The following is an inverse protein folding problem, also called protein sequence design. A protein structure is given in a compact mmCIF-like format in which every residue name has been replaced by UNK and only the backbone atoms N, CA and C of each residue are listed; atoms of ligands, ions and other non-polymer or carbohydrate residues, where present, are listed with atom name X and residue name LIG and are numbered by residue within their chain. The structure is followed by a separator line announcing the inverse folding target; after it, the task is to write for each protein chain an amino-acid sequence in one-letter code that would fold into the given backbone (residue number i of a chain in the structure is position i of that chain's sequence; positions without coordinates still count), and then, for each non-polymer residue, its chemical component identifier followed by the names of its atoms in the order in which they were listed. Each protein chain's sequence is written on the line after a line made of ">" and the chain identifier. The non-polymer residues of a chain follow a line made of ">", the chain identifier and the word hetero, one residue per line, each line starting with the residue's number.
data_IF_534951594716
#
_entry.id   IF_534951594716
#
_cell.length_a   1.000
_cell.length_b   1.000
_cell.length_c   1.000
_cell.angle_alpha   90.00
_cell.angle_beta   90.00
_cell.angle_gamma   90.00
#
_symmetry.space_group_name_H-M   'P 1'
#
loop_
_entity.id
_entity.type
_entity.pdbx_description
1 polymer ?
#
# COMPACT_ATOMS: atom_id res chain seq x y z
N UNK A 1 0.57 16.82 -2.39
CA UNK A 1 0.26 16.01 -3.65
C UNK A 1 0.42 14.21 -2.55
N UNK A 2 1.89 14.39 -2.31
CA UNK A 2 2.10 13.05 -1.93
C UNK A 2 1.17 12.21 -0.83
N UNK A 3 0.51 12.87 0.33
CA UNK A 3 -0.07 12.89 1.41
C UNK A 3 -1.43 12.77 1.02
N UNK A 4 -1.85 13.04 -0.65
CA UNK A 4 -2.98 13.20 -1.37
C UNK A 4 -3.16 11.52 -1.64
N UNK A 5 -1.91 11.64 -2.50
CA UNK A 5 -1.78 10.41 -3.06
C UNK A 5 -1.93 9.16 -2.11
N UNK A 6 -1.11 9.12 -0.89
CA UNK A 6 -1.80 7.98 0.11
C UNK A 6 -2.94 7.81 0.75
N UNK A 7 -3.50 8.87 0.96
CA UNK A 7 -5.17 9.21 1.06
C UNK A 7 -5.56 8.86 0.28
N UNK A 8 -5.97 8.83 -0.84
CA UNK A 8 -6.46 8.24 -1.92
C UNK A 8 -6.16 6.92 -2.44
N UNK A 9 -4.88 6.02 -1.78
CA UNK A 9 -4.94 4.69 -1.80
C UNK A 9 -5.65 4.11 -0.69
N UNK A 10 -5.31 4.92 0.73
CA UNK A 10 -5.76 4.02 1.72
C UNK A 10 -7.33 4.30 2.31
N UNK A 11 -7.70 5.74 1.56
CA UNK A 11 -9.14 6.00 1.40
C UNK A 11 -10.33 5.30 0.36
N UNK A 12 -9.30 4.80 -0.80
CA UNK A 12 -10.20 3.49 -1.66
C UNK A 12 -9.70 2.25 -1.15
N UNK A 13 -8.66 2.14 -0.41
CA UNK A 13 -8.31 0.70 0.29
C UNK A 13 -9.45 0.66 1.15
N UNK A 14 -10.52 1.60 2.41
CA UNK A 14 -11.42 0.50 3.40
C UNK A 14 -12.86 1.04 2.66
N UNK A 15 -13.20 1.06 1.69
CA UNK A 15 -14.42 1.02 1.29
C UNK A 15 -15.10 0.59 0.66
N UNK A 16 -14.71 -0.79 -0.06
CA UNK A 16 -15.90 -1.76 -0.14
C UNK A 16 -15.11 -3.40 -0.86
N UNK A 17 -14.45 -3.75 0.24
CA UNK A 17 -13.82 -4.44 -0.54
C UNK A 17 -13.27 -5.83 0.85
N UNK A 18 -14.19 -7.21 0.22
CA UNK A 18 -14.15 -8.05 0.86
C UNK A 18 -12.91 -8.64 0.92
N UNK A 19 -11.46 -8.98 2.38
CA UNK A 19 -10.39 -8.97 2.34
C UNK A 19 -9.60 -9.89 2.06
N UNK A 20 -10.31 -11.06 1.98
CA UNK A 20 -9.59 -12.46 1.86
C UNK A 20 -9.01 -12.34 0.23
N UNK A 21 -9.27 -12.22 -0.70
CA UNK A 21 -8.76 -11.93 -2.29
C UNK A 21 -7.75 -10.88 -2.45
N UNK A 22 -7.16 -9.50 -2.03
CA UNK A 22 -6.46 -8.75 -1.97
C UNK A 22 -4.95 -9.20 -1.49
N UNK A 23 -5.70 -9.94 -0.12
CA UNK A 23 -4.37 -10.53 0.49
C UNK A 23 -2.98 -11.23 0.45
N UNK A 24 -3.61 -11.87 -0.62
CA UNK A 24 -2.63 -13.13 -1.19
C UNK A 24 -1.68 -12.38 -2.43
N UNK A 25 -2.04 -12.03 -3.46
CA UNK A 25 -1.37 -11.20 -4.45
C UNK A 25 0.06 -10.13 -3.97
N UNK A 26 -0.16 -9.35 -2.96
CA UNK A 26 1.08 -8.21 -2.77
C UNK A 26 1.93 -8.55 -2.11
N UNK A 27 1.98 -9.96 -1.26
CA UNK A 27 2.90 -10.43 -0.27
C UNK A 27 5.13 -10.34 -1.50
N UNK A 28 5.09 -10.51 -2.60
CA UNK A 28 5.93 -10.49 -3.05
C UNK A 28 6.32 -8.87 -3.71
N UNK A 29 5.54 -8.38 -3.91
CA UNK A 29 5.46 -7.11 -4.19
C UNK A 29 5.46 -6.12 -3.68
N UNK A 30 5.19 -5.89 -2.10
CA UNK A 30 4.90 -5.24 -1.00
C UNK A 30 6.10 -4.66 -0.90
N UNK A 31 7.83 -5.97 -0.58
CA UNK A 31 8.53 -5.12 -0.26
C UNK A 31 9.17 -4.45 -1.65
N UNK A 32 9.17 -4.50 -2.67
CA UNK A 32 9.49 -3.35 -4.36
C UNK A 32 8.77 -2.31 -4.05
N UNK A 33 7.80 -2.46 -3.52
CA UNK A 33 7.17 -1.20 -3.55
C UNK A 33 7.49 -0.10 -2.54
N UNK A 34 7.56 -0.81 -1.16
CA UNK A 34 8.50 -0.04 -0.07
C UNK A 34 9.96 1.12 -0.63
N UNK A 35 10.96 -0.19 -1.11
CA UNK A 35 12.05 0.46 -1.74
C UNK A 35 11.61 1.54 -3.00
N UNK A 36 10.69 1.31 -4.26
CA UNK A 36 10.82 2.57 -4.32
C UNK A 36 10.08 3.75 -4.27
N UNK A 37 9.24 3.73 -2.89
CA UNK A 37 8.71 4.65 -2.53
C UNK A 37 9.53 5.36 -1.64
N UNK A 38 10.79 4.47 -0.80
CA UNK A 38 11.53 5.19 -0.24
C UNK A 38 13.05 5.75 -1.27
N UNK A 39 12.82 5.27 -2.08
CA UNK A 39 13.79 6.03 -3.45
C UNK A 39 13.72 7.22 -3.98
N UNK A 40 12.46 7.08 -4.40
CA UNK A 40 11.56 8.12 -4.96
C UNK A 40 11.55 9.78 -4.10
N UNK A 41 11.38 8.92 -2.60
CA UNK A 41 11.05 9.99 -1.55
C UNK A 41 12.52 10.63 -1.50
N UNK A 42 13.47 9.60 -1.19
CA UNK A 42 15.00 9.96 -1.13
C UNK A 42 15.29 11.36 -2.16
N UNK A 43 15.19 10.64 -3.61
CA UNK A 43 15.47 11.50 -4.64
C UNK A 43 14.93 12.89 -4.45
N UNK A 44 13.48 13.27 -4.13
CA UNK A 44 13.23 14.17 -4.35
C UNK A 44 13.34 15.30 -3.20
N UNK A 45 13.75 14.73 -2.39
CA UNK A 45 14.18 14.99 -0.85
C UNK A 45 16.03 15.56 -1.38
N UNK A 46 16.69 14.97 -1.63
CA UNK A 46 17.98 15.02 -1.90
C UNK A 46 18.31 16.53 -2.69
N UNK A 47 17.87 16.69 -3.60
CA UNK A 47 17.69 17.86 -4.39
C UNK A 47 17.02 19.11 -3.93
N UNK A 48 15.67 18.73 -2.47
CA UNK A 48 15.41 19.81 -2.30
C UNK A 48 16.42 20.42 -1.18
N UNK A 49 17.23 19.63 -0.39
CA UNK A 49 17.87 20.06 0.48
C UNK A 49 18.86 20.89 0.35
N UNK A 50 19.57 20.62 -1.43
CA UNK A 50 20.87 21.06 -1.67
C UNK A 50 20.60 22.36 -1.95
N UNK A 51 19.94 23.18 -1.73
CA UNK A 51 19.29 24.35 -1.79
C UNK A 51 19.15 25.48 -0.58
N UNK A 52 18.92 24.76 0.63
CA UNK A 52 18.31 25.48 1.63
C UNK A 52 19.39 25.24 2.54
N UNK A 53 20.20 26.07 2.93
CA UNK A 53 21.20 26.06 4.23
C UNK A 53 20.34 26.34 5.45
N UNK A 54 19.46 25.06 5.76
CA UNK A 54 18.51 24.81 7.08
C UNK A 54 19.40 24.21 8.28
N UNK A 55 20.75 23.80 7.91
CA UNK A 55 21.43 23.66 9.17
C UNK A 55 21.40 23.44 10.53
N UNK A 56 20.50 24.47 10.58
CA UNK A 56 20.04 25.20 12.82
C UNK A 56 18.80 24.59 12.88
N UNK A 57 17.72 24.60 12.13
CA UNK A 57 16.46 24.57 12.48
C UNK A 57 16.21 22.87 12.41
N UNK A 58 16.64 21.92 11.30
CA UNK A 58 16.27 20.72 11.30
C UNK A 58 17.75 19.81 12.63
N UNK A 59 18.27 20.71 12.85
CA UNK A 59 19.18 19.59 14.32
C UNK A 59 18.22 20.38 15.62
N UNK A 60 17.50 21.12 15.73
CA UNK A 60 16.80 21.10 17.02
C UNK A 60 15.56 20.73 16.95
N UNK A 61 14.87 20.10 15.68
CA UNK A 61 13.74 19.51 15.68
C UNK A 61 13.91 18.35 16.23
N UNK A 62 14.96 17.67 15.48
CA UNK A 62 15.99 16.64 15.92
C UNK A 62 15.83 16.11 17.04
N UNK A 63 16.48 17.12 17.59
CA UNK A 63 17.10 16.50 19.49
C UNK A 63 15.92 17.14 20.19
N UNK A 64 14.75 17.55 19.90
CA UNK A 64 13.40 17.77 20.95
C UNK A 64 12.95 16.79 20.59
N UNK A 65 11.99 16.58 19.42
CA UNK A 65 11.08 15.67 19.08
C UNK A 65 12.00 14.61 19.67
N UNK A 66 12.96 13.70 19.68
CA UNK A 66 13.22 12.38 20.23
C UNK A 66 13.34 12.01 21.29
N UNK A 67 13.48 13.16 22.59
CA UNK A 67 12.82 12.46 23.64
C UNK A 67 11.67 12.59 24.22
N UNK A 68 10.87 13.54 23.65
CA UNK A 68 9.69 14.42 23.81
C UNK A 68 8.33 13.59 23.53
N UNK A 69 8.78 12.77 22.71
CA UNK A 69 8.12 11.50 22.13
C UNK A 69 8.14 10.40 22.56
N UNK A 70 9.36 10.05 22.47
CA UNK A 70 9.48 8.77 23.54
C UNK A 70 9.56 8.66 25.28
N UNK A 71 9.27 9.94 25.74
CA UNK A 71 8.73 10.15 26.95
C UNK A 71 6.94 10.17 26.75
N UNK A 72 6.51 10.65 25.83
CA UNK A 72 5.06 10.49 25.91
C UNK A 72 4.76 9.32 25.70
N UNK A 73 5.23 8.47 24.92
CA UNK A 73 5.25 7.11 24.18
C UNK A 73 5.20 5.52 25.15
N UNK A 74 6.78 5.92 26.75
CA UNK A 74 6.50 5.16 28.09
C UNK A 74 5.92 5.40 28.69
N UNK A 75 5.23 6.74 29.01
CA UNK A 75 4.31 6.96 29.51
C UNK A 75 3.27 7.20 29.32
N UNK A 76 2.67 6.57 28.29
CA UNK A 76 1.64 5.92 27.60
C UNK A 76 1.03 4.57 27.60
N UNK A 77 1.94 3.86 27.29
CA UNK A 77 2.56 2.31 27.72
C UNK A 77 2.66 1.85 29.20
N UNK A 78 2.94 2.34 29.92
CA UNK A 78 2.84 2.12 31.50
C UNK A 78 0.92 2.31 31.68
N UNK A 79 0.27 2.61 31.65
CA UNK A 79 -1.21 3.07 31.97
C UNK A 79 -2.16 1.66 31.32
N UNK A 80 -1.64 0.64 30.40
CA UNK A 80 -2.81 -0.51 29.97
C UNK A 80 -1.43 -1.40 29.96
N UNK A 81 -2.14 -3.13 30.20
CA UNK A 81 -1.57 -3.87 30.33
C UNK A 81 0.15 -4.39 29.24
N UNK A 82 0.97 -4.18 29.80
CA UNK A 82 2.19 -4.62 29.19
C UNK A 82 2.48 -6.48 29.22
N UNK A 83 1.60 -6.57 29.89
CA UNK A 83 1.02 -8.33 29.68
C UNK A 83 0.57 -8.89 28.45
N UNK A 84 -0.31 -8.26 27.89
CA UNK A 84 -0.85 -8.42 26.64
C UNK A 84 -0.12 -8.02 25.04
N UNK A 85 0.78 -6.95 25.20
CA UNK A 85 1.08 -6.77 24.25
C UNK A 85 2.79 -7.46 23.98
N UNK A 86 3.32 -8.46 25.97
CA UNK A 86 4.09 -8.95 25.78
C UNK A 86 3.96 -10.88 24.95
N UNK A 87 2.52 -10.82 25.26
CA UNK A 87 1.86 -12.38 25.02
C UNK A 87 1.48 -12.39 23.36
N UNK A 88 1.22 -10.94 22.94
CA UNK A 88 0.77 -10.76 21.59
C UNK A 88 2.02 -10.62 20.63
N UNK A 89 3.06 -10.11 21.48
CA UNK A 89 4.23 -10.22 20.54
C UNK A 89 5.13 -11.38 20.92
N UNK A 90 5.39 -12.23 21.28
CA UNK A 90 5.30 -14.06 21.28
C UNK A 90 4.65 -14.22 20.11
N UNK A 91 3.56 -14.10 20.48
CA UNK A 91 2.90 -15.11 18.90
C UNK A 91 2.79 -14.83 18.26
N UNK A 92 2.77 -13.36 17.89
CA UNK A 92 2.70 -12.72 17.03
C UNK A 92 4.48 -12.64 15.76
N UNK A 93 5.20 -13.45 16.81
CA UNK A 93 7.11 -13.91 15.82
C UNK A 93 7.57 -15.09 16.03
N UNK A 94 6.64 -15.79 16.90
CA UNK A 94 6.81 -17.55 16.58
C UNK A 94 6.13 -18.47 16.26
N UNK A 95 5.34 -18.15 15.33
CA UNK A 95 4.70 -18.68 14.73
C UNK A 95 4.74 -19.01 12.80
N UNK A 96 6.06 -19.09 12.44
CA UNK A 96 6.03 -19.30 10.99
C UNK A 96 6.70 -21.41 10.63
N UNK A 97 5.03 -22.12 10.18
CA UNK A 97 5.62 -22.94 9.47
C UNK A 97 5.95 -22.39 8.12
N UNK A 98 7.16 -22.60 7.71
CA UNK A 98 7.38 -22.17 5.81
C UNK A 98 6.76 -23.02 4.89
N UNK A 99 6.70 -24.21 5.56
CA UNK A 99 6.07 -25.21 4.74
C UNK A 99 4.41 -25.22 3.88
N UNK A 100 3.55 -24.02 4.31
CA UNK A 100 2.51 -23.91 4.07
C UNK A 100 2.54 -22.44 3.17
N UNK A 101 3.06 -22.00 3.23
CA UNK A 101 3.81 -20.57 2.08
C UNK A 101 3.81 -21.15 0.71
N UNK A 102 4.91 -22.03 0.58
CA UNK A 102 5.39 -22.78 -0.77
C UNK A 102 4.29 -23.50 -1.81
N UNK A 103 2.74 -23.76 -1.23
CA UNK A 103 1.85 -24.47 -1.62
C UNK A 103 1.10 -23.61 -2.37
N UNK A 104 0.61 -22.57 -1.47
CA UNK A 104 -0.27 -21.69 -1.55
C UNK A 104 0.23 -20.73 -2.67
N UNK A 105 1.30 -20.78 -2.98
CA UNK A 105 1.96 -19.56 -3.98
C UNK A 105 1.93 -20.30 -5.50
N UNK A 106 1.85 -21.66 -5.98
CA UNK A 106 1.74 -22.45 -6.46
C UNK A 106 0.24 -22.02 -7.71
N UNK A 107 -0.37 -22.53 -6.49
CA UNK A 107 -1.76 -22.08 -6.56
C UNK A 107 -2.09 -20.83 -7.14
N UNK A 108 -1.93 -19.45 -6.55
CA UNK A 108 -2.34 -18.36 -6.40
C UNK A 108 -1.46 -17.72 -8.07
N UNK A 109 -0.47 -18.62 -9.07
CA UNK A 109 0.11 -17.97 -10.07
C UNK A 109 -0.37 -18.75 -10.84
N UNK A 110 -1.30 -19.72 -10.08
CA UNK A 110 -2.36 -20.20 -11.46
C UNK A 110 -3.79 -19.79 -12.20
N UNK A 111 -3.88 -19.27 -10.44
CA UNK A 111 -5.42 -18.30 -10.77
C UNK A 111 -5.00 -17.25 -11.67
N UNK A 112 -3.92 -16.34 -11.55
CA UNK A 112 -3.44 -15.51 -11.98
C UNK A 112 -3.49 -15.67 -13.59
N UNK A 113 -2.54 -16.71 -13.73
CA UNK A 113 -2.56 -17.22 -14.85
C UNK A 113 -3.90 -17.53 -16.04
N UNK A 114 -4.75 -18.03 -15.01
CA UNK A 114 -6.08 -18.27 -16.04
C UNK A 114 -6.97 -16.77 -16.42
N UNK A 115 -6.60 -15.96 -15.35
CA UNK A 115 -7.00 -13.98 -15.43
C UNK A 115 -6.86 -13.46 -16.42
N UNK A 116 -5.22 -13.60 -16.39
CA UNK A 116 -4.92 -12.87 -17.69
C UNK A 116 -5.17 -13.63 -19.34
N UNK A 117 -5.35 -14.58 -19.05
CA UNK A 117 -5.81 -15.28 -20.40
C UNK A 117 -7.31 -15.16 -20.60
N UNK A 118 -8.60 -15.00 -19.44
CA UNK A 118 -9.43 -14.61 -19.80
C UNK A 118 -9.13 -12.57 -19.83
N UNK A 119 -8.39 -11.99 -19.84
CA UNK A 119 -8.13 -10.53 -20.43
C UNK A 119 -7.20 -10.04 -21.25
N UNK A 120 -6.91 -11.51 -22.61
CA UNK A 120 -6.31 -11.46 -23.52
C UNK A 120 -7.32 -10.88 -24.61
N UNK A 121 -8.90 -11.22 -24.87
CA UNK A 121 -9.43 -10.55 -26.21
C UNK A 121 -9.70 -9.07 -26.14
N UNK A 122 -9.07 -8.27 -24.90
CA UNK A 122 -9.13 -6.82 -25.02
C UNK A 122 -7.52 -6.36 -25.18
N UNK A 123 -6.53 -7.11 -25.59
CA UNK A 123 -5.15 -6.84 -25.40
C UNK A 123 -4.98 -5.44 -26.16
N UNK A 124 -5.57 -4.96 -27.08
CA UNK A 124 -5.25 -3.67 -28.00
C UNK A 124 -5.91 -2.57 -26.66
N UNK A 125 -6.82 -2.44 -25.94
CA UNK A 125 -7.09 -1.31 -24.25
C UNK A 125 -5.84 -1.88 -23.77
N UNK A 126 -5.71 -3.00 -23.28
CA UNK A 126 -4.43 -3.11 -22.50
C UNK A 126 -3.41 -2.84 -22.91
N UNK A 127 -2.62 -2.88 -24.28
CA UNK A 127 -1.50 -2.16 -24.82
C UNK A 127 -1.56 -0.79 -24.62
N UNK A 128 -2.48 -0.35 -25.20
CA UNK A 128 -2.56 1.18 -25.29
C UNK A 128 -2.40 1.81 -24.30
N UNK A 129 -3.25 1.05 -23.05
CA UNK A 129 -3.24 1.62 -21.73
C UNK A 129 -1.61 1.83 -20.99
N UNK A 130 -0.96 0.62 -21.10
CA UNK A 130 0.91 0.41 -20.64
C UNK A 130 1.36 1.21 -21.68
N UNK A 131 0.97 1.49 -22.69
CA UNK A 131 1.69 2.82 -23.44
C UNK A 131 1.64 3.87 -22.49
N UNK A 132 0.63 4.48 -22.52
CA UNK A 132 0.14 5.86 -21.64
C UNK A 132 0.73 5.50 -20.32
N UNK A 133 0.50 4.65 -19.51
CA UNK A 133 1.83 3.73 -18.62
C UNK A 133 2.96 4.36 -18.48
N UNK A 134 3.58 3.57 -19.33
CA UNK A 134 5.54 3.76 -20.00
C UNK A 134 5.60 5.59 -20.01
N UNK A 135 4.73 5.98 -20.57
CA UNK A 135 4.81 7.57 -20.56
C UNK A 135 4.70 8.38 -19.41
N UNK A 136 3.84 8.03 -18.49
CA UNK A 136 3.50 8.83 -17.27
C UNK A 136 4.19 8.52 -16.03
N UNK A 137 4.82 7.39 -16.24
CA UNK A 137 5.77 6.93 -15.65
C UNK A 137 7.61 7.13 -15.52
N UNK A 138 7.28 7.34 -16.83
CA UNK A 138 9.05 8.45 -17.30
C UNK A 138 8.39 9.84 -16.73
N UNK A 139 7.54 10.20 -16.99
CA UNK A 139 7.43 11.52 -17.09
C UNK A 139 7.27 12.25 -15.47
N UNK A 140 7.08 11.40 -14.53
CA UNK A 140 7.33 10.98 -13.36
C UNK A 140 8.41 11.17 -12.61
N UNK A 141 9.42 9.85 -13.55
CA UNK A 141 11.04 9.85 -13.16
C UNK A 141 11.59 11.21 -13.11
N UNK A 142 11.40 11.86 -14.35
CA UNK A 142 12.39 13.35 -14.32
C UNK A 142 11.72 14.39 -14.06
N UNK A 143 10.29 14.55 -13.34
CA UNK A 143 10.15 15.64 -12.17
C UNK A 143 11.63 15.88 -11.45
N UNK A 144 11.65 15.16 -10.57
CA UNK A 144 13.02 15.53 -9.66
C UNK A 144 14.04 15.92 -10.21
N UNK A 145 14.27 15.38 -11.50
CA UNK A 145 15.81 16.26 -12.33
C UNK A 145 15.32 17.47 -12.48
N UNK A 146 14.04 18.23 -13.04
CA UNK A 146 13.69 19.45 -13.29
C UNK A 146 13.89 20.35 -12.06
N UNK A 147 13.12 20.04 -11.03
CA UNK A 147 13.60 20.67 -9.75
C UNK A 147 14.37 20.51 -9.49
N UNK A 148 15.19 19.91 -10.00
CA UNK A 148 16.55 20.33 -8.96
C UNK A 148 17.58 21.17 -9.58
N UNK A 149 16.82 21.21 -11.10
CA UNK A 149 18.10 22.06 -12.34
C UNK A 149 17.32 23.38 -11.62
N UNK A 150 15.99 23.35 -12.17
CA UNK A 150 15.35 24.74 -11.31
C UNK A 150 15.79 25.51 -9.89
N UNK A 151 16.04 24.35 -9.20
CA UNK A 151 16.47 25.26 -7.55
C UNK A 151 17.95 25.43 -7.61
N UNK A 152 18.57 24.69 -8.28
CA UNK A 152 20.44 25.12 -8.58
C UNK A 152 20.62 26.36 -9.43
N UNK A 153 19.89 26.35 -10.48
CA UNK A 153 19.68 27.84 -11.39
C UNK A 153 19.16 29.41 -9.97
N UNK A 154 18.42 29.03 -9.23
CA UNK A 154 17.96 30.02 -8.24
C UNK A 154 19.38 30.17 -7.28
N UNK A 155 19.85 28.97 -6.69
CA UNK A 155 20.92 28.96 -6.06
C UNK A 155 22.17 29.35 -6.15
N UNK A 156 22.47 29.43 -7.13
CA UNK A 156 23.63 29.42 -8.18
C UNK A 156 23.50 30.85 -8.80
N UNK A 157 22.40 31.38 -8.76
CA UNK A 157 22.23 32.95 -9.75
C UNK A 157 22.91 32.83 -10.82
N UNK A 158 22.23 31.34 -11.58
CA UNK A 158 22.44 31.22 -13.30
C UNK A 158 22.12 31.95 -14.32
N UNK A 159 22.86 32.42 -15.56
CA UNK A 159 22.14 33.10 -16.34
C UNK A 159 20.05 32.81 -16.75
N UNK A 160 19.36 34.25 -16.64
CA UNK A 160 18.36 34.30 -16.45
C UNK A 160 17.72 33.35 -17.48
N UNK A 161 18.46 32.97 -19.18
CA UNK A 161 17.68 32.18 -19.99
C UNK A 161 17.59 30.11 -19.70
N UNK A 162 18.81 29.85 -18.67
CA UNK A 162 18.79 29.11 -17.90
C UNK A 162 18.03 28.46 -17.45
N UNK A 163 17.36 29.56 -16.37
CA UNK A 163 16.46 29.34 -15.19
C UNK A 163 14.93 29.21 -16.36
N UNK A 164 14.82 29.37 -17.58
CA UNK A 164 13.95 30.18 -18.17
C UNK A 164 13.40 28.73 -19.06
N UNK A 165 14.78 28.23 -19.28
CA UNK A 165 14.64 27.20 -19.94
C UNK A 165 14.48 25.65 -19.05
N UNK A 166 15.24 25.88 -17.68
CA UNK A 166 14.53 24.56 -16.97
C UNK A 166 13.18 24.98 -16.11
N UNK A 167 12.07 26.01 -16.31
CA UNK A 167 11.08 26.48 -15.90
C UNK A 167 10.18 26.09 -16.95
N UNK A 168 10.67 25.86 -17.99
CA UNK A 168 10.09 25.62 -19.59
C UNK A 168 9.52 23.86 -19.56
N UNK A 169 10.99 23.66 -19.18
CA UNK A 169 11.05 22.12 -19.48
C UNK A 169 10.08 21.45 -17.72
N UNK A 170 10.01 21.91 -16.74
CA UNK A 170 9.53 21.43 -15.82
C UNK A 170 8.17 21.37 -16.17
N UNK A 171 7.62 22.95 -16.50
CA UNK A 171 6.17 22.76 -16.81
C UNK A 171 5.59 21.91 -18.01
N UNK A 172 6.33 21.74 -19.03
CA UNK A 172 5.88 20.50 -19.99
C UNK A 172 5.76 19.13 -19.52
N UNK A 173 6.90 19.00 -18.82
CA UNK A 173 6.93 17.57 -18.18
C UNK A 173 5.62 17.34 -17.25
N UNK A 174 5.64 18.33 -16.27
CA UNK A 174 4.29 18.44 -15.67
C UNK A 174 2.95 18.21 -16.19
N UNK A 175 2.59 18.61 -17.40
CA UNK A 175 1.89 18.89 -18.31
C UNK A 175 2.25 17.67 -18.64
N UNK A 176 2.93 17.42 -19.90
CA UNK A 176 2.71 15.58 -20.68
C UNK A 176 2.31 14.63 -18.96
N UNK A 177 2.94 14.38 -18.23
CA UNK A 177 2.84 13.48 -16.97
C UNK A 177 1.80 13.70 -17.08
N UNK A 178 0.95 15.07 -16.17
CA UNK A 178 -1.04 14.33 -16.14
C UNK A 178 -1.34 14.16 -16.83
N UNK A 179 -1.22 14.84 -18.43
CA UNK A 179 -2.30 14.07 -19.42
C UNK A 179 -1.84 12.51 -19.53
N UNK A 180 -0.54 12.14 -19.74
CA UNK A 180 -0.86 11.01 -19.96
C UNK A 180 -1.39 9.93 -18.57
N UNK A 181 -0.88 10.55 -17.20
CA UNK A 181 -1.22 10.25 -16.25
C UNK A 181 -3.09 9.67 -15.98
N UNK A 182 -3.77 10.84 -16.61
CA UNK A 182 -5.25 11.17 -16.65
C UNK A 182 -5.95 9.84 -17.76
N UNK A 183 -4.98 9.96 -18.91
CA UNK A 183 -5.65 8.77 -20.18
C UNK A 183 -5.39 7.72 -19.77
N UNK A 184 -4.25 7.06 -19.01
CA UNK A 184 -4.16 5.89 -18.60
C UNK A 184 -4.78 5.35 -17.30
N UNK A 185 -4.92 6.53 -16.60
CA UNK A 185 -6.45 6.01 -15.54
C UNK A 185 -7.51 5.54 -16.45
N UNK A 186 -8.40 6.60 -17.37
CA UNK A 186 -9.54 5.97 -18.07
C UNK A 186 -9.37 4.70 -18.44
N UNK A 187 -8.20 4.68 -19.52
CA UNK A 187 -8.26 3.54 -20.36
C UNK A 187 -8.38 2.27 -19.09
N UNK A 188 -7.32 2.16 -18.04
CA UNK A 188 -7.41 1.01 -17.50
C UNK A 188 -8.63 1.19 -16.45
N UNK A 189 -9.58 2.47 -16.38
CA UNK A 189 -10.93 1.61 -16.13
C UNK A 189 -11.88 1.61 -16.77
N UNK A 190 -11.96 1.50 -18.26
CA UNK A 190 -12.24 1.03 -19.33
C UNK A 190 -12.23 -0.86 -19.31
N UNK A 191 -10.90 -1.05 -19.25
CA UNK A 191 -10.45 -2.05 -19.04
C UNK A 191 -11.08 -3.04 -18.19
N UNK A 192 -10.88 -2.32 -17.01
CA UNK A 192 -11.51 -2.73 -15.44
C UNK A 192 -13.24 -3.04 -15.76
N UNK A 193 -13.52 -2.05 -16.16
CA UNK A 193 -15.39 -2.45 -16.51
C UNK A 193 -15.73 -3.59 -17.64
N UNK A 194 -14.92 -3.52 -18.81
CA UNK A 194 -15.20 -4.75 -19.50
C UNK A 194 -15.03 -5.97 -19.44
N UNK A 195 -13.71 -6.26 -18.12
CA UNK A 195 -13.92 -7.37 -17.48
C UNK A 195 -14.36 -8.12 -16.53
N UNK A 196 -15.12 -6.70 -15.88
CA UNK A 196 -16.27 -6.96 -14.76
C UNK A 196 -17.64 -7.90 -15.80
N UNK A 197 -17.86 -7.00 -16.81
CA UNK A 197 -19.05 -7.68 -17.26
C UNK A 197 -18.75 -8.91 -17.76
N UNK A 198 -17.48 -9.35 -18.66
CA UNK A 198 -17.13 -10.84 -18.86
C UNK A 198 -17.04 -11.66 -18.08
N UNK A 199 -16.59 -10.96 -16.76
CA UNK A 199 -16.44 -12.49 -15.48
C UNK A 199 -17.99 -12.65 -14.98
N UNK A 200 -18.74 -12.02 -15.35
CA UNK A 200 -20.26 -11.69 -14.38
C UNK A 200 -21.27 -12.20 -15.52
N UNK A 201 -21.20 -11.94 -16.51
CA UNK A 201 -21.68 -12.93 -17.49
C UNK A 201 -21.77 -14.32 -18.19
N UNK A 202 -20.27 -14.95 -17.59
CA UNK A 202 -19.53 -16.41 -17.36
C UNK A 202 -19.99 -16.85 -16.65
N UNK A 203 -20.01 -15.93 -15.15
CA UNK A 203 -20.83 -16.75 -14.02
C UNK A 203 -21.58 -17.02 -13.78
N UNK A 204 -22.75 -15.89 -14.58
CA UNK A 204 -23.82 -16.23 -14.36
C UNK A 204 -24.52 -17.23 -15.40
N UNK A 205 -24.08 -17.66 -16.78
CA UNK A 205 -23.96 -18.26 -17.65
C UNK A 205 -23.99 -20.04 -16.92
N UNK A 206 -22.76 -19.51 -15.85
CA UNK A 206 -22.18 -21.44 -15.09
C UNK A 206 -23.68 -21.35 -14.17
N UNK A 207 -23.97 -20.25 -13.65
CA UNK A 207 -25.26 -20.56 -12.77
C UNK A 207 -26.53 -21.09 -13.16
N UNK A 208 -26.85 -20.68 -14.23
CA UNK A 208 -27.73 -21.16 -15.30
C UNK A 208 -27.82 -22.43 -15.91
N UNK A 209 -26.39 -23.14 -15.96
CA UNK A 209 -26.42 -24.63 -16.21
C UNK A 209 -25.99 -25.49 -15.49
N UNK A 210 -26.62 -25.15 -13.98
CA UNK A 210 -26.15 -26.03 -12.50
C UNK A 210 -27.32 -26.66 -12.97
N UNK A 211 -27.41 -27.90 -11.74
CA UNK A 211 -28.37 -28.34 -11.31
C UNK A 211 -29.46 -28.09 -10.59
N UNK A 212 -30.77 -28.28 -10.05
CA UNK A 212 -31.71 -27.68 -9.55
C UNK A 212 -31.22 -27.84 -7.81
N UNK A 213 -30.41 -28.93 -7.63
CA UNK A 213 -29.89 -29.29 -6.18
C UNK A 213 -28.69 -28.55 -5.41
N UNK A 214 -27.75 -27.77 -6.59
CA UNK A 214 -27.18 -26.76 -5.91
C UNK A 214 -27.50 -25.64 -5.61
N UNK A 215 -29.24 -25.30 -5.76
CA UNK A 215 -29.51 -24.44 -5.40
C UNK A 215 -30.82 -24.18 -4.39
N UNK A 216 -30.79 -25.38 -4.33
CA UNK A 216 -31.12 -26.21 -2.89
C UNK A 216 -30.22 -25.75 -1.61
N UNK A 217 -29.09 -26.26 -2.05
CA UNK A 217 -27.97 -26.08 -1.07
C UNK A 217 -27.26 -24.93 -0.91
N UNK A 218 -27.30 -23.56 -1.68
CA UNK A 218 -27.03 -22.08 -1.59
C UNK A 218 -27.56 -21.47 -1.67
N UNK A 219 -27.74 -20.39 -0.45
CA UNK A 219 -28.61 -19.33 -0.43
C UNK A 219 -28.43 -18.30 -1.64
N UNK A 220 -29.46 -17.33 -2.34
CA UNK A 220 -30.18 -16.85 -3.39
C UNK A 220 -28.79 -15.79 -3.38
N UNK A 221 -28.88 -15.65 -1.74
CA UNK A 221 -27.83 -13.94 -1.11
C UNK A 221 -26.31 -14.19 -1.21
N UNK A 222 -25.95 -15.45 -0.95
CA UNK A 222 -24.54 -16.00 -1.17
C UNK A 222 -24.30 -15.73 -2.80
N UNK A 223 -24.72 -16.26 -3.46
CA UNK A 223 -24.57 -16.37 -4.83
C UNK A 223 -24.95 -15.11 -5.42
N UNK A 224 -25.71 -14.32 -5.61
CA UNK A 224 -25.65 -13.19 -5.63
C UNK A 224 -24.72 -11.81 -5.21
N UNK A 225 -24.14 -12.19 -4.02
CA UNK A 225 -22.90 -11.43 -3.18
C UNK A 225 -21.70 -11.71 -4.40
N UNK A 226 -21.53 -13.10 -4.77
CA UNK A 226 -20.34 -13.71 -4.97
C UNK A 226 -20.40 -13.48 -6.67
N UNK A 227 -21.65 -13.23 -7.41
CA UNK A 227 -21.62 -12.67 -8.89
C UNK A 227 -21.20 -11.17 -8.71
N UNK A 228 -22.00 -10.75 -7.70
CA UNK A 228 -21.51 -8.88 -8.08
C UNK A 228 -20.36 -8.92 -7.29
N UNK A 229 -19.91 -8.71 -5.40
CA UNK A 229 -18.89 -8.38 -4.96
C UNK A 229 -17.61 -9.29 -5.17
N UNK A 230 -17.81 -10.26 -5.48
CA UNK A 230 -16.18 -11.12 -5.83
C UNK A 230 -15.70 -11.32 -7.38
N UNK A 231 -16.69 -11.01 -8.06
CA UNK A 231 -16.32 -10.22 -9.66
C UNK A 231 -15.62 -9.25 -9.58
N UNK A 232 -16.27 -8.20 -8.59
CA UNK A 232 -15.71 -6.51 -9.20
C UNK A 232 -14.47 -6.58 -8.24
N UNK A 233 -14.36 -7.31 -7.02
CA UNK A 233 -13.15 -7.48 -6.42
C UNK A 233 -11.75 -7.96 -6.81
N UNK A 234 -12.41 -9.01 -7.79
CA UNK A 234 -11.37 -9.60 -8.33
C UNK A 234 -10.83 -8.64 -10.23
N UNK A 235 -11.65 -8.30 -10.75
CA UNK A 235 -11.55 -7.62 -11.87
C UNK A 235 -10.60 -6.10 -11.37
N UNK A 236 -11.07 -5.70 -10.27
CA UNK A 236 -10.28 -4.49 -10.14
C UNK A 236 -8.87 -4.67 -9.68
N UNK A 237 -8.67 -5.66 -8.45
CA UNK A 237 -7.17 -6.05 -7.83
C UNK A 237 -6.90 -6.36 -9.08
N UNK A 238 -6.98 -7.39 -9.81
CA UNK A 238 -5.93 -8.03 -10.62
C UNK A 238 -5.60 -6.70 -11.56
N UNK A 239 -6.51 -5.87 -12.24
CA UNK A 239 -5.58 -4.56 -13.19
C UNK A 239 -4.95 -3.98 -12.33
N UNK A 240 -5.82 -3.37 -11.26
CA UNK A 240 -4.54 -2.11 -10.77
C UNK A 240 -3.60 -2.87 -9.98
N UNK A 241 -3.68 -4.10 -9.43
CA UNK A 241 -1.72 -4.26 -8.82
C UNK A 241 -1.22 -4.53 -10.07
N UNK A 242 -1.72 -5.21 -11.30
CA UNK A 242 -0.51 -5.15 -12.33
C UNK A 242 -0.27 -4.08 -12.78
N UNK A 243 -1.11 -3.20 -12.76
CA UNK A 243 -0.98 -1.60 -13.41
C UNK A 243 0.25 -0.57 -12.50
N UNK A 244 0.09 -1.50 -11.24
CA UNK A 244 0.46 -0.51 -10.43
C UNK A 244 2.50 -1.18 -10.28
N UNK A 245 2.15 -2.43 -10.73
CA UNK A 245 3.44 -2.99 -10.63
C UNK A 245 4.13 -2.88 -11.46
N UNK A 246 4.02 -2.42 -12.96
CA UNK A 246 4.44 -2.28 -14.50
C UNK A 246 5.10 -1.15 -13.23
N UNK A 247 4.13 -0.11 -13.13
CA UNK A 247 4.20 1.63 -13.00
C UNK A 247 5.72 1.59 -11.81
N UNK A 248 5.67 0.80 -10.79
CA UNK A 248 6.34 0.74 -10.35
C UNK A 248 7.97 0.31 -11.00
N UNK A 249 7.98 -0.88 -11.37
CA UNK A 249 9.18 -1.42 -11.94
C UNK A 249 9.79 -0.35 -13.03
N UNK A 250 9.04 0.55 -13.51
CA UNK A 250 9.72 1.47 -14.54
C UNK A 250 10.25 2.85 -13.73
N UNK A 251 9.08 3.00 -12.63
CA UNK A 251 9.68 4.04 -11.65
C UNK A 251 11.00 3.91 -10.82
N UNK A 252 11.70 2.49 -10.44
CA UNK A 252 12.65 1.81 -9.68
C UNK A 252 13.48 1.93 -10.85
N UNK A 253 13.73 1.48 -12.26
CA UNK A 253 14.74 1.20 -13.19
C UNK A 253 14.87 2.78 -13.58
N UNK A 254 13.68 3.30 -13.94
CA UNK A 254 14.06 4.57 -14.37
C UNK A 254 14.75 6.07 -13.21
N UNK A 255 14.12 6.03 -12.06
CA UNK A 255 15.23 6.77 -11.06
C UNK A 255 16.44 5.76 -10.74
N UNK A 256 16.80 4.63 -10.46
CA UNK A 256 18.09 4.09 -10.86
C UNK A 256 19.06 4.47 -11.75
N UNK A 257 18.47 4.24 -13.04
CA UNK A 257 19.38 5.07 -14.07
C UNK A 257 19.60 6.51 -13.79
N UNK A 258 18.52 7.48 -12.95
CA UNK A 258 18.82 8.33 -13.23
C UNK A 258 19.61 9.13 -11.94
N UNK A 259 19.89 8.10 -10.73
CA UNK A 259 21.18 8.13 -10.01
C UNK A 259 21.98 7.93 -10.49
N UNK A 260 22.54 7.01 -11.07
CA UNK A 260 23.83 6.80 -11.57
C UNK A 260 24.03 7.56 -12.13
N UNK A 261 23.22 7.97 -13.17
CA UNK A 261 23.59 9.39 -14.18
C UNK A 261 24.23 10.24 -13.71
N UNK A 262 23.51 10.62 -12.59
CA UNK A 262 23.80 12.30 -11.79
C UNK A 262 25.37 12.06 -10.91
N UNK A 263 25.15 10.35 -10.33
CA UNK A 263 26.55 10.39 -9.19
C UNK A 263 26.53 8.81 -8.92
N UNK A 264 27.10 7.83 -9.21
CA UNK A 264 27.85 7.14 -9.01
C UNK A 264 27.64 6.68 -7.54
N UNK A 265 29.04 7.64 -7.13
CA UNK A 265 29.25 7.38 -5.34
C UNK A 265 27.94 7.95 -4.21
N UNK A 266 27.22 8.79 -4.36
CA UNK A 266 26.18 8.96 -3.80
C UNK A 266 25.16 7.63 -4.38
N UNK A 267 25.09 6.87 -5.28
CA UNK A 267 24.31 6.21 -5.58
C UNK A 267 24.68 4.82 -4.55
N UNK A 268 25.78 4.53 -4.78
CA UNK A 268 26.18 3.21 -3.71
C UNK A 268 26.01 3.79 -2.64
N UNK A 269 26.29 4.83 -1.85
CA UNK A 269 26.10 5.05 -0.72
C UNK A 269 24.56 4.68 -0.17
N UNK A 270 23.60 5.19 -1.02
CA UNK A 270 22.35 4.92 -0.82
C UNK A 270 21.78 3.43 -1.09
N UNK A 271 22.49 2.76 -1.84
CA UNK A 271 22.29 1.42 -2.34
C UNK A 271 22.55 0.28 -0.99
N UNK A 272 23.83 0.77 -0.12
CA UNK A 272 23.80 0.57 1.24
C UNK A 272 23.59 0.38 2.20
N UNK A 273 22.77 1.91 2.37
CA UNK A 273 21.64 2.04 3.00
C UNK A 273 20.11 1.50 2.79
N UNK A 274 19.95 0.85 1.70
CA UNK A 274 18.46 0.00 1.43
C UNK A 274 18.16 -1.24 2.46
N UNK A 275 19.03 -1.92 2.65
CA UNK A 275 18.85 -3.16 2.62
C UNK A 275 18.76 -3.10 3.90
N UNK A 276 19.20 -1.92 4.74
CA UNK A 276 18.69 -1.90 6.17
C UNK A 276 17.29 -1.58 6.41
N UNK A 277 16.42 -0.88 5.41
CA UNK A 277 15.19 -0.19 5.66
C UNK A 277 14.73 -1.15 4.94
N UNK A 278 15.01 -2.58 4.21
CA UNK A 278 13.99 -3.74 3.39
C UNK A 278 13.98 -4.51 4.72
N UNK A 279 15.00 -4.83 5.43
CA UNK A 279 14.71 -5.42 7.16
C UNK A 279 14.14 -5.27 7.31
N UNK A 280 14.23 -3.91 7.98
CA UNK A 280 12.88 -3.43 8.81
C UNK A 280 11.16 -3.41 8.50
N UNK A 281 11.53 -2.80 6.89
CA UNK A 281 9.95 -2.84 6.49
C UNK A 281 9.44 -4.33 6.11
N UNK A 282 10.32 -5.41 5.88
CA UNK A 282 9.60 -6.96 5.81
C UNK A 282 9.69 -7.41 7.46
N UNK A 283 10.02 -7.13 8.54
CA UNK A 283 9.68 -7.53 9.87
C UNK A 283 8.18 -6.48 10.39
N UNK A 284 8.11 -5.23 10.16
CA UNK A 284 6.82 -4.59 10.13
C UNK A 284 5.69 -5.12 9.22
N UNK A 285 6.16 -5.25 7.94
CA UNK A 285 5.50 -5.95 7.26
C UNK A 285 4.50 -6.99 7.55
N UNK A 286 5.56 -7.95 7.87
CA UNK A 286 5.25 -9.64 8.48
C UNK A 286 4.17 -9.32 9.92
N UNK A 287 4.52 -8.27 10.86
CA UNK A 287 3.52 -7.92 11.61
C UNK A 287 2.34 -7.64 11.54
N UNK A 288 2.35 -6.61 11.01
CA UNK A 288 1.01 -6.15 9.92
C UNK A 288 0.24 -7.39 9.55
N UNK A 289 0.68 -7.72 8.42
CA UNK A 289 0.42 -9.35 8.25
C UNK A 289 -0.54 -10.03 9.35
N UNK A 290 0.23 -10.36 10.20
CA UNK A 290 -0.63 -11.07 11.41
C UNK A 290 -1.58 -10.12 12.53
N UNK A 291 -1.36 -8.79 12.56
CA UNK A 291 -2.53 -8.29 13.03
C UNK A 291 -3.89 -8.38 11.98
N UNK A 292 -3.27 -8.26 10.80
CA UNK A 292 -4.16 -8.11 10.49
C UNK A 292 -5.14 -9.11 9.94
N UNK A 293 -4.71 -10.54 10.20
CA UNK A 293 -5.22 -11.80 10.15
C UNK A 293 -6.15 -12.18 11.69
N UNK A 294 -5.50 -11.29 12.71
CA UNK A 294 -6.08 -11.47 14.19
C UNK A 294 -7.47 -10.49 14.00
N UNK A 295 -7.51 -9.42 13.66
CA UNK A 295 -8.23 -8.63 13.21
C UNK A 295 -9.40 -9.46 12.55
N UNK A 296 -9.27 -9.69 11.59
CA UNK A 296 -10.04 -10.31 10.76
C UNK A 296 -10.90 -11.12 11.00
N UNK A 297 -10.30 -12.28 12.09
CA UNK A 297 -10.50 -13.61 12.92
C UNK A 297 -11.60 -13.07 13.83
N UNK A 298 -11.30 -11.92 14.86
CA UNK A 298 -11.95 -11.20 15.70
C UNK A 298 -13.43 -10.42 15.00
N UNK A 299 -13.26 -9.98 13.67
CA UNK A 299 -14.36 -9.75 12.77
C UNK A 299 -15.59 -10.59 12.33
N UNK A 300 -14.99 -11.82 12.04
CA UNK A 300 -15.34 -13.10 12.31
C UNK A 300 -16.39 -13.68 12.94
N UNK A 301 -15.60 -13.56 14.13
CA UNK A 301 -16.47 -14.03 15.56
C UNK A 301 -17.57 -13.18 15.49
N UNK A 302 -16.86 -11.49 15.49
CA UNK A 302 -18.62 -10.90 15.73
C UNK A 302 -19.78 -10.51 14.65
N UNK A 303 -18.87 -11.05 13.51
CA UNK A 303 -20.17 -11.33 12.75
C UNK A 303 -21.24 -12.48 12.97
N UNK A 304 -20.40 -13.81 13.62
CA UNK A 304 -21.07 -15.31 13.73
C UNK A 304 -21.49 -14.66 15.13
N UNK A 305 -21.62 -14.11 16.13
CA UNK A 305 -22.23 -13.61 17.20
C UNK A 305 -23.64 -12.97 17.03
N UNK A 306 -23.22 -11.77 15.65
CA UNK A 306 -24.49 -11.08 15.40
C UNK A 306 -25.57 -11.84 14.42
N UNK A 307 -24.94 -12.29 13.83
CA UNK A 307 -25.88 -13.72 12.72
C UNK A 307 -26.56 -14.66 13.56
N UNK A 308 -26.29 -15.65 14.78
CA UNK A 308 -26.87 -16.02 15.62
C UNK A 308 -28.22 -15.32 16.65
N UNK A 309 -27.68 -14.44 17.21
CA UNK A 309 -28.30 -13.77 18.13
C UNK A 309 -29.93 -13.37 16.82
N UNK A 310 -29.57 -13.06 15.79
CA UNK A 310 -29.94 -11.80 14.93
C UNK A 310 -31.00 -13.20 14.19
N UNK A 311 -30.82 -15.09 13.96
CA UNK A 311 -31.51 -16.16 13.20
C UNK A 311 -32.34 -16.28 14.96
N UNK A 312 -31.48 -16.39 15.56
CA UNK A 312 -32.25 -16.83 17.40
C UNK A 312 -33.30 -15.58 18.12
N UNK A 313 -33.80 -14.65 17.13
CA UNK A 313 -33.87 -13.47 18.22
C UNK A 313 -35.37 -14.07 18.88
N UNK A 314 -35.90 -14.78 18.76
CA UNK A 314 -37.25 -15.32 19.07
C UNK A 314 -37.01 -16.18 20.45
N UNK A 315 -35.80 -16.81 20.44
CA UNK A 315 -35.29 -17.45 21.58
C UNK A 315 -34.94 -16.17 22.44
N UNK A 316 -34.05 -14.98 22.41
CA UNK A 316 -33.43 -14.49 22.96
C UNK A 316 -34.16 -13.48 23.70
N UNK A 317 -35.45 -13.19 23.16
CA UNK A 317 -36.58 -12.61 24.18
C UNK A 317 -37.21 -13.16 24.77
N UNK A 318 -37.33 -14.41 24.36
CA UNK A 318 -38.49 -14.99 25.26
C UNK A 318 -37.21 -15.47 26.60
N UNK A 319 -35.98 -15.25 26.92
CA UNK A 319 -35.44 -15.57 27.67
C UNK A 319 -34.94 -14.31 28.69
N UNK A 320 -35.59 -12.77 27.80
CA UNK A 320 -34.94 -11.68 28.24
C UNK A 320 -33.33 -11.37 28.36
N UNK A 321 -32.74 -12.00 27.45
CA UNK A 321 -31.28 -11.73 27.53
C UNK A 321 -30.43 -11.16 26.46
N UNK A 322 -31.21 -9.91 26.28
CA UNK A 322 -30.45 -8.96 25.12
C UNK A 322 -29.54 -8.45 25.72
N UNK A 323 -29.59 -7.92 26.85
CA UNK A 323 -28.30 -7.01 27.38
C UNK A 323 -27.21 -7.99 27.29
N UNK A 324 -27.72 -9.35 27.63
CA UNK A 324 -25.94 -10.54 27.59
C UNK A 324 -25.47 -10.57 25.71
N UNK A 325 -26.53 -10.61 25.06
CA UNK A 325 -25.46 -10.85 24.01
C UNK A 325 -25.16 -9.26 23.31
N UNK A 326 -25.81 -8.40 23.53
CA UNK A 326 -25.26 -7.60 23.65
C UNK A 326 -23.79 -7.28 24.27
N UNK A 327 -23.17 -7.50 25.19
CA UNK A 327 -21.97 -7.60 26.23
C UNK A 327 -21.35 -8.65 25.67
N UNK A 328 -21.73 -9.76 24.64
CA UNK A 328 -20.81 -10.64 24.14
C UNK A 328 -20.37 -10.05 23.19
N UNK A 329 -21.25 -9.26 22.09
CA UNK A 329 -20.43 -8.43 20.91
C UNK A 329 -19.64 -7.08 21.25
N UNK A 330 -19.87 -6.45 22.06
CA UNK A 330 -19.33 -5.35 22.93
C UNK A 330 -17.97 -5.51 23.21
N UNK A 331 -17.71 -6.99 23.84
CA UNK A 331 -16.80 -7.51 24.17
C UNK A 331 -15.41 -8.11 22.67
N UNK A 332 -16.10 -9.03 22.09
CA UNK A 332 -15.65 -8.99 20.98
C UNK A 332 -15.11 -7.86 19.87
N UNK A 333 -15.58 -6.76 19.84
CA UNK A 333 -15.66 -5.82 19.58
C UNK A 333 -14.55 -4.89 20.00
N UNK A 334 -14.38 -4.91 21.82
CA UNK A 334 -13.43 -4.22 22.56
C UNK A 334 -11.97 -5.14 22.03
N UNK A 335 -12.24 -6.31 22.05
CA UNK A 335 -10.81 -7.12 21.70
C UNK A 335 -10.21 -6.27 20.49
N UNK A 336 -11.38 -6.68 19.19
CA UNK A 336 -10.84 -5.81 17.82
C UNK A 336 -10.26 -4.74 17.86
N UNK A 337 -10.64 -3.79 18.74
CA UNK A 337 -10.27 -2.54 19.19
C UNK A 337 -8.86 -2.73 19.50
N UNK A 338 -8.62 -3.33 20.69
CA UNK A 338 -7.20 -3.42 21.37
C UNK A 338 -6.23 -3.88 20.25
N UNK A 339 -6.43 -4.56 19.70
CA UNK A 339 -5.70 -5.40 18.48
C UNK A 339 -5.49 -3.95 17.07
N UNK A 340 -6.13 -3.62 17.08
CA UNK A 340 -6.49 -2.15 16.16
C UNK A 340 -5.38 -1.37 16.76
N UNK A 341 -5.57 -0.89 17.74
CA UNK A 341 -4.60 0.08 19.24
C UNK A 341 -3.09 -0.08 18.21
N UNK A 342 -2.35 -1.42 18.84
CA UNK A 342 -1.56 -1.73 18.12
C UNK A 342 -1.08 -1.78 17.19
N UNK A 343 -1.89 -1.77 15.90
CA UNK A 343 -1.90 -1.83 14.22
C UNK A 343 -1.25 -0.13 14.32
N UNK A 344 -1.73 0.47 15.00
CA UNK A 344 -2.22 2.21 15.01
C UNK A 344 -0.78 2.44 15.05
N UNK A 345 0.16 1.91 16.38
CA UNK A 345 1.11 1.93 16.95
C UNK A 345 2.24 1.41 16.16
N UNK A 346 2.18 0.58 15.68
CA UNK A 346 3.31 -0.14 14.61
C UNK A 346 3.41 0.73 13.56
N UNK A 347 2.17 1.22 12.80
CA UNK A 347 1.97 2.12 11.73
C UNK A 347 2.76 3.28 11.92
N UNK A 348 2.22 4.44 12.86
CA UNK A 348 3.20 5.33 13.53
C UNK A 348 4.44 4.92 14.19
N UNK A 349 5.49 4.03 14.66
CA UNK A 349 6.39 3.40 14.69
C UNK A 349 7.24 3.07 13.09
N UNK A 350 6.49 2.68 12.37
CA UNK A 350 7.24 2.56 10.98
C UNK A 350 7.46 3.97 10.70
N UNK A 351 6.08 4.59 9.90
CA UNK A 351 6.67 6.11 9.61
C UNK A 351 7.31 7.31 10.23
N UNK A 352 7.80 6.93 11.40
CA UNK A 352 8.60 7.72 12.13
C UNK A 352 9.72 7.00 12.02
N UNK A 353 10.06 5.40 12.02
CA UNK A 353 11.89 5.40 11.52
C UNK A 353 12.19 5.23 10.08
N UNK A 354 11.18 5.64 8.80
CA UNK A 354 11.24 5.50 7.73
C UNK A 354 11.54 7.24 7.87
N UNK A 355 10.90 8.10 8.28
CA UNK A 355 11.34 9.90 8.04
C UNK A 355 12.60 10.06 8.78
N UNK A 356 12.66 9.18 9.90
CA UNK A 356 14.24 9.51 10.60
C UNK A 356 15.33 8.65 9.60
N UNK A 357 15.31 7.52 9.44
CA UNK A 357 16.33 6.91 8.49
C UNK A 357 16.77 7.99 7.47
N UNK A 358 15.74 8.33 6.67
CA UNK A 358 15.61 9.45 5.75
C UNK A 358 16.01 10.54 6.01
N UNK A 359 16.56 11.27 7.15
CA UNK A 359 16.69 12.44 7.40
C UNK A 359 18.20 12.50 7.82
N UNK A 360 18.43 10.76 8.29
CA UNK A 360 19.71 10.81 8.78
C UNK A 360 20.66 10.21 7.61
N UNK A 361 20.11 9.80 6.60
CA UNK A 361 20.62 9.79 5.44
C UNK A 361 21.05 10.13 4.32
N UNK A 362 20.18 11.69 4.58
CA UNK A 362 20.78 13.14 3.86
C UNK A 362 21.65 13.66 4.87
N UNK A 363 21.80 13.40 5.71
CA UNK A 363 22.49 14.45 6.82
C UNK A 363 23.65 13.78 6.40
N UNK A 364 24.24 12.35 6.23
CA UNK A 364 25.29 11.25 6.46
C UNK A 364 25.81 11.93 5.13
N UNK A 365 25.01 12.12 3.84
CA UNK A 365 25.17 12.05 2.35
C UNK A 365 26.00 13.59 2.03
N UNK A 366 25.27 14.56 3.61
CA UNK A 366 25.64 15.53 2.91
C UNK A 366 27.10 16.28 3.34
N UNK A 367 27.07 15.91 5.21
CA UNK A 367 28.09 15.71 5.44
C UNK A 367 29.47 15.12 4.56
N UNK A 368 29.47 14.20 4.32
CA UNK A 368 30.72 13.04 3.90
C UNK A 368 31.24 14.11 2.04
N UNK A 369 30.08 14.95 1.51
CA UNK A 369 30.63 15.62 0.40
C UNK A 369 31.08 16.96 0.44
N UNK A 370 31.15 17.41 2.17
CA UNK A 370 31.29 19.31 2.29
C UNK A 370 33.21 19.31 3.05
N UNK A 371 33.84 17.62 2.93
CA UNK A 371 34.91 17.47 3.25
C UNK A 371 36.19 16.88 1.89
#
# INVERSE_FOLDING_TARGET
>A
SIAFFYRIIYDNYDKNVNYNTTKTFWNPFKNIFVVIAAIEQAFVMYYIEFSLNFQSILYIIEQVSMPLFAYLWIRRIEKENFSFLQYIWFEIFHSTNDHDIQSKRNDELLVLKRLFRYSLPDWKIITCGTIFLLGAALSEVFVPLYTGRLLSSVAFKEAWLQFQYNLIMFVVVNFAGGFLGGFRMGIFSLCISRLSIRLRTTLFQSYLRQEIGFFDTHESGKLLSRLNQDTQIMSSTVANNIAQCITALVRFIGTLIMMIKLSIHLTIACLVGAPLILIVAKICGNAHRRISEKVQDLSAEAFEIAEETIQTIRTVRSFGNEDEELKRFETTLQQSYQVLWLQAILTAAQKWFVEVSHSAMIYKIISSNVF
#
